data_IF_394117536008
#
_entry.id   IF_394117536008
#
_cell.length_a   1.000
_cell.length_b   1.000
_cell.length_c   1.000
_cell.angle_alpha   90.00
_cell.angle_beta   90.00
_cell.angle_gamma   90.00
#
_symmetry.space_group_name_H-M   'P 1'
#
loop_
_entity.id
_entity.type
_entity.pdbx_description
1 polymer ?
#
# COMPACT_ATOMS: atom_id res chain seq x y z
N UNK A 1 -54.74 -0.75 45.53
CA UNK A 1 -53.63 -1.42 45.90
C UNK A 1 -53.58 -1.03 44.66
N UNK A 2 -52.37 -0.35 44.33
CA UNK A 2 -51.79 0.07 42.63
C UNK A 2 -50.57 -0.58 42.69
N UNK A 3 -50.55 -1.51 40.90
CA UNK A 3 -49.72 -2.58 40.77
C UNK A 3 -48.78 -1.62 40.02
N UNK A 4 -47.76 -1.23 40.31
CA UNK A 4 -46.15 -0.71 39.96
C UNK A 4 -45.81 -1.68 38.26
N UNK A 5 -45.50 -1.20 37.44
CA UNK A 5 -45.39 -2.56 36.24
C UNK A 5 -44.14 -1.44 36.13
N UNK A 6 -42.93 -2.26 36.08
CA UNK A 6 -41.52 -1.63 35.71
C UNK A 6 -41.50 -2.57 34.45
N UNK A 7 -40.95 -1.58 33.11
CA UNK A 7 -40.63 -1.79 31.92
C UNK A 7 -39.02 -1.94 31.93
N UNK A 8 -38.35 -3.13 32.17
CA UNK A 8 -37.36 -3.37 31.45
C UNK A 8 -37.17 -3.70 29.98
N UNK A 9 -36.22 -2.80 29.30
CA UNK A 9 -35.86 -2.44 28.08
C UNK A 9 -34.43 -3.11 27.74
N UNK A 10 -34.42 -4.06 27.51
CA UNK A 10 -33.28 -5.19 26.97
C UNK A 10 -33.12 -4.40 25.91
N UNK A 11 -31.77 -4.06 26.01
CA UNK A 11 -30.77 -3.46 24.40
C UNK A 11 -30.20 -4.81 24.16
N UNK A 12 -30.93 -5.89 23.07
CA UNK A 12 -29.52 -6.46 22.56
C UNK A 12 -28.67 -5.96 21.26
N UNK A 13 -27.65 -5.88 21.70
CA UNK A 13 -26.20 -5.33 20.99
C UNK A 13 -26.41 -6.08 20.20
N UNK A 14 -26.58 -6.22 18.71
CA UNK A 14 -26.54 -7.14 17.42
C UNK A 14 -24.45 -6.93 17.34
N UNK A 15 -23.92 -7.44 17.88
CA UNK A 15 -22.29 -7.36 17.47
C UNK A 15 -22.27 -7.92 15.99
N UNK A 16 -22.10 -7.28 15.09
CA UNK A 16 -21.87 -7.75 13.51
C UNK A 16 -20.13 -8.26 13.55
N UNK A 17 -20.45 -9.83 13.44
CA UNK A 17 -19.05 -10.91 13.74
C UNK A 17 -18.93 -10.99 12.27
N UNK A 18 -18.96 -10.19 11.21
CA UNK A 18 -18.85 -10.58 10.28
C UNK A 18 -17.02 -10.58 9.53
N UNK A 19 -16.44 -11.49 10.42
CA UNK A 19 -14.84 -11.34 10.14
C UNK A 19 -14.56 -12.63 9.69
N UNK A 20 -15.13 -13.78 9.61
CA UNK A 20 -14.58 -15.15 9.22
C UNK A 20 -14.07 -15.57 7.91
N UNK A 21 -14.33 -14.43 6.69
CA UNK A 21 -13.97 -14.74 5.68
C UNK A 21 -13.03 -13.83 5.14
N UNK A 22 -12.27 -12.61 5.94
CA UNK A 22 -11.32 -11.67 5.24
C UNK A 22 -9.88 -12.86 5.20
N UNK A 23 -9.82 -14.02 6.35
CA UNK A 23 -8.40 -14.66 6.65
C UNK A 23 -8.27 -15.47 5.44
N UNK A 24 -9.03 -15.89 4.80
CA UNK A 24 -8.80 -16.59 3.68
C UNK A 24 -7.88 -16.08 2.17
N UNK A 25 -8.09 -14.77 2.42
CA UNK A 25 -7.58 -13.71 0.63
C UNK A 25 -6.25 -13.36 0.99
N UNK A 26 -5.49 -13.63 0.52
CA UNK A 26 -4.40 -13.14 0.11
C UNK A 26 -3.60 -12.79 -0.67
N UNK A 27 -2.27 -12.16 -0.68
CA UNK A 27 -1.59 -12.15 -1.68
C UNK A 27 -1.92 -11.24 -2.70
N UNK A 28 -3.00 -10.12 -2.40
CA UNK A 28 -3.53 -9.08 -3.70
C UNK A 28 -2.25 -8.40 -3.71
N UNK A 29 -2.10 -8.22 -5.65
CA UNK A 29 -1.28 -7.36 -6.31
C UNK A 29 -2.35 -6.65 -7.05
N UNK A 30 -1.60 -5.55 -7.27
CA UNK A 30 -1.77 -5.15 -8.50
C UNK A 30 -0.64 -4.46 -9.51
N UNK A 31 -0.70 -5.43 -10.53
CA UNK A 31 0.72 -5.52 -11.29
C UNK A 31 0.43 -4.93 -12.51
N UNK A 32 2.13 -4.75 -13.15
CA UNK A 32 2.06 -4.57 -14.80
C UNK A 32 1.77 -5.35 -15.61
N UNK A 33 1.33 -4.97 -16.86
CA UNK A 33 1.39 -6.06 -18.25
C UNK A 33 2.07 -7.16 -17.96
N UNK A 34 3.66 -6.89 -17.48
CA UNK A 34 4.64 -8.23 -17.35
C UNK A 34 4.30 -9.37 -16.14
N UNK A 35 3.72 -8.92 -15.15
CA UNK A 35 3.15 -9.27 -13.98
C UNK A 35 4.87 -9.29 -13.12
N UNK A 36 5.66 -8.67 -13.14
CA UNK A 36 6.80 -8.67 -12.67
C UNK A 36 6.86 -7.90 -11.86
N UNK A 37 6.14 -6.20 -11.44
CA UNK A 37 6.49 -5.26 -10.69
C UNK A 37 5.21 -4.68 -10.26
N UNK A 38 4.98 -4.78 -8.64
CA UNK A 38 3.84 -4.01 -8.11
C UNK A 38 4.11 -2.47 -8.98
N UNK A 39 2.72 -1.60 -9.00
CA UNK A 39 2.20 -0.64 -9.08
C UNK A 39 0.93 -0.22 -8.24
N UNK A 40 1.30 1.31 -8.03
CA UNK A 40 0.26 1.56 -7.41
C UNK A 40 -0.48 2.64 -8.31
N UNK A 41 0.22 3.33 -9.21
CA UNK A 41 0.12 4.21 -10.15
C UNK A 41 -0.13 3.70 -11.74
N UNK A 42 -0.92 3.90 -12.48
CA UNK A 42 -0.79 3.41 -13.48
C UNK A 42 -1.51 4.46 -14.57
N UNK A 43 -1.36 4.95 -16.10
CA UNK A 43 -1.21 5.25 -17.01
C UNK A 43 -2.53 4.66 -17.90
N UNK A 44 -2.93 5.63 -18.54
CA UNK A 44 -3.72 5.41 -19.82
C UNK A 44 -3.40 4.30 -20.95
N UNK A 45 -2.34 3.98 -21.29
CA UNK A 45 -1.38 3.15 -22.30
C UNK A 45 -0.63 2.03 -21.17
N UNK A 46 -1.34 1.55 -19.92
CA UNK A 46 -0.79 0.22 -19.23
C UNK A 46 -2.17 -0.12 -18.54
N UNK A 47 -1.78 -1.59 -18.38
CA UNK A 47 -3.12 -2.48 -18.08
C UNK A 47 -2.35 -2.72 -16.92
N UNK A 48 -3.98 -2.79 -15.78
CA UNK A 48 -3.64 -3.10 -14.59
C UNK A 48 -3.85 -4.55 -13.69
N UNK A 49 -3.07 -5.35 -14.27
CA UNK A 49 -3.54 -7.21 -14.03
C UNK A 49 -3.44 -7.37 -11.90
N UNK A 50 -4.60 -7.72 -11.86
CA UNK A 50 -5.26 -7.46 -10.41
C UNK A 50 -4.89 -9.22 -10.17
N UNK A 51 -4.14 -9.46 -9.25
CA UNK A 51 -4.11 -11.39 -8.58
C UNK A 51 -4.21 -11.23 -6.91
N UNK A 52 -5.16 -12.46 -6.31
CA UNK A 52 -5.49 -12.54 -5.57
C UNK A 52 -5.61 -14.24 -5.22
N UNK A 53 -5.19 -14.88 -3.61
CA UNK A 53 -5.43 -15.66 -3.48
C UNK A 53 -6.60 -16.25 -2.47
N UNK A 54 -7.12 -17.33 -2.62
CA UNK A 54 -7.81 -17.81 -1.48
C UNK A 54 -7.44 -19.37 -1.04
N UNK A 55 -7.21 -19.24 -0.11
CA UNK A 55 -6.35 -20.18 0.68
C UNK A 55 -7.62 -21.63 0.52
N UNK A 56 -7.98 -21.99 -0.42
CA UNK A 56 -8.52 -23.09 -0.33
C UNK A 56 -8.61 -23.98 -1.36
N UNK A 57 -9.25 -25.15 -1.66
CA UNK A 57 -9.11 -26.14 -3.37
C UNK A 57 -10.50 -25.75 -4.50
N UNK A 58 -11.46 -25.37 -3.95
CA UNK A 58 -12.79 -25.34 -4.57
C UNK A 58 -12.68 -23.84 -4.76
N UNK A 59 -12.97 -23.45 -6.19
CA UNK A 59 -12.91 -21.82 -7.18
C UNK A 59 -15.00 -21.69 -6.48
N UNK A 60 -14.61 -20.06 -6.12
CA UNK A 60 -16.22 -19.91 -6.19
C UNK A 60 -16.02 -18.66 -6.93
N UNK A 61 -17.33 -17.83 -7.20
CA UNK A 61 -17.66 -16.80 -7.66
C UNK A 61 -17.37 -15.81 -7.17
N UNK A 62 -16.59 -14.90 -7.75
CA UNK A 62 -16.15 -13.51 -7.13
C UNK A 62 -16.53 -12.40 -8.55
N UNK A 63 -16.85 -11.20 -7.92
CA UNK A 63 -17.16 -9.99 -8.84
C UNK A 63 -16.22 -8.71 -8.58
N UNK A 64 -16.01 -8.20 -9.11
CA UNK A 64 -15.39 -6.97 -8.99
C UNK A 64 -15.77 -5.63 -10.00
N UNK A 65 -16.04 -4.76 -9.23
CA UNK A 65 -16.22 -3.05 -9.20
C UNK A 65 -15.12 -2.10 -8.90
N UNK A 66 -15.15 -0.55 -9.71
CA UNK A 66 -14.38 0.31 -9.54
C UNK A 66 -15.22 1.43 -9.03
N UNK A 67 -14.91 1.97 -8.10
CA UNK A 67 -15.09 3.38 -7.48
C UNK A 67 -14.76 4.76 -7.81
N UNK A 68 -14.92 5.67 -8.25
CA UNK A 68 -13.63 6.45 -8.13
C UNK A 68 -13.82 7.41 -6.49
N UNK A 69 -12.80 8.05 -6.02
CA UNK A 69 -12.50 8.79 -5.03
C UNK A 69 -12.05 10.31 -5.22
N UNK A 70 -11.88 10.85 -4.52
CA UNK A 70 -11.31 11.95 -4.44
C UNK A 70 -9.59 12.13 -4.20
N UNK A 71 -9.10 13.03 -4.15
CA UNK A 71 -7.13 12.98 -3.55
C UNK A 71 -7.11 12.72 -2.05
N UNK A 72 -7.95 12.56 -1.06
CA UNK A 72 -8.31 12.21 0.12
C UNK A 72 -8.86 10.96 0.30
N UNK A 73 -9.49 10.13 -0.84
CA UNK A 73 -9.48 9.09 -0.60
C UNK A 73 -11.22 8.79 0.03
N UNK A 74 -11.86 10.06 -0.10
CA UNK A 74 -13.58 9.61 0.14
C UNK A 74 -14.18 9.49 -1.48
N UNK A 75 -15.66 8.98 -1.26
CA UNK A 75 -16.34 8.44 -2.71
C UNK A 75 -16.56 9.68 -3.21
N UNK A 76 -16.30 9.92 -4.53
CA UNK A 76 -16.11 11.20 -5.39
C UNK A 76 -18.00 10.96 -5.64
N UNK A 77 -18.01 12.23 -6.26
CA UNK A 77 -19.58 12.72 -6.71
C UNK A 77 -19.93 12.35 -7.94
N UNK A 78 -19.13 11.35 -8.73
CA UNK A 78 -18.99 11.11 -9.53
C UNK A 78 -20.12 10.28 -10.16
N UNK A 79 -20.95 9.90 -11.24
CA UNK A 79 -21.61 9.06 -11.39
C UNK A 79 -20.75 7.91 -12.10
N UNK A 80 -21.14 6.43 -11.92
CA UNK A 80 -20.42 5.67 -12.73
C UNK A 80 -20.09 5.63 -14.13
N UNK A 81 -21.54 6.44 -14.85
CA UNK A 81 -21.19 6.49 -16.59
C UNK A 81 -20.46 7.71 -16.69
N UNK A 82 -19.98 8.77 -15.69
CA UNK A 82 -19.03 9.59 -16.17
C UNK A 82 -17.99 9.33 -15.69
N UNK A 83 -17.21 8.67 -15.15
CA UNK A 83 -15.54 8.25 -15.09
C UNK A 83 -15.70 6.55 -15.81
N UNK A 84 -16.45 5.88 -16.06
CA UNK A 84 -16.72 4.32 -16.63
C UNK A 84 -17.09 4.44 -17.97
N UNK A 85 -16.33 3.57 -18.99
CA UNK A 85 -17.23 3.25 -20.07
C UNK A 85 -17.82 1.67 -19.79
N UNK A 86 -18.84 1.56 -20.12
CA UNK A 86 -19.43 0.35 -19.85
C UNK A 86 -19.86 -0.04 -18.39
N UNK A 87 -19.59 -1.66 -18.15
CA UNK A 87 -20.23 -2.03 -16.79
C UNK A 87 -19.60 -2.95 -16.27
N UNK A 88 -18.89 -2.58 -14.81
CA UNK A 88 -18.54 -3.33 -13.90
C UNK A 88 -19.67 -4.12 -13.32
N UNK A 89 -19.35 -4.61 -12.07
CA UNK A 89 -19.77 -5.85 -11.29
C UNK A 89 -19.45 -7.44 -12.41
N UNK A 90 -18.56 -7.62 -12.74
CA UNK A 90 -17.93 -8.27 -13.81
C UNK A 90 -17.57 -9.97 -12.69
N UNK A 91 -17.88 -10.98 -13.09
CA UNK A 91 -17.49 -11.76 -12.45
C UNK A 91 -16.22 -12.34 -13.06
N UNK A 92 -15.51 -13.05 -12.12
CA UNK A 92 -13.94 -13.15 -12.62
C UNK A 92 -14.35 -14.47 -13.04
N UNK A 93 -13.73 -14.60 -13.92
CA UNK A 93 -13.59 -16.23 -14.89
C UNK A 93 -12.30 -16.66 -15.02
N UNK A 94 -11.15 -16.07 -14.62
CA UNK A 94 -9.37 -16.66 -15.40
C UNK A 94 -9.35 -16.93 -13.63
N UNK A 95 -9.02 -18.26 -13.34
CA UNK A 95 -8.25 -18.52 -11.90
C UNK A 95 -7.91 -20.14 -11.99
N UNK A 96 -6.86 -20.45 -11.58
CA UNK A 96 -6.08 -21.37 -11.79
C UNK A 96 -5.68 -21.65 -10.31
N UNK A 97 -5.91 -23.35 -10.00
CA UNK A 97 -5.46 -24.07 -9.13
C UNK A 97 -4.06 -24.33 -8.56
N UNK A 98 -3.89 -24.36 -7.73
CA UNK A 98 -2.24 -23.84 -6.86
C UNK A 98 -1.73 -25.10 -7.40
N UNK A 99 -0.57 -25.31 -7.76
CA UNK A 99 -0.03 -26.85 -8.62
C UNK A 99 1.20 -26.99 -7.85
N UNK A 100 1.66 -28.14 -7.17
CA UNK A 100 2.45 -29.07 -6.09
C UNK A 100 2.80 -28.40 -4.94
N UNK A 101 1.64 -27.82 -4.60
CA UNK A 101 1.69 -26.61 -2.52
C UNK A 101 0.60 -27.42 -1.88
N UNK A 102 1.85 -27.51 -0.62
CA UNK A 102 0.77 -28.48 0.58
C UNK A 102 -0.01 -27.25 0.93
N UNK A 103 0.00 -26.21 0.49
CA UNK A 103 -1.27 -25.07 1.54
C UNK A 103 -2.00 -25.24 -0.08
N UNK A 104 -3.00 -25.93 -0.19
CA UNK A 104 -3.90 -25.69 -1.16
C UNK A 104 -4.53 -24.06 -1.81
N UNK A 105 -4.73 -23.18 -2.94
CA UNK A 105 -5.34 -22.11 -2.96
C UNK A 105 -5.93 -22.31 -4.59
N UNK A 106 -6.59 -21.07 -4.61
CA UNK A 106 -7.13 -20.69 -6.03
C UNK A 106 -6.66 -19.28 -6.63
N UNK A 107 -5.75 -19.11 -7.63
CA UNK A 107 -5.22 -18.18 -7.60
C UNK A 107 -6.41 -17.25 -8.89
N UNK A 108 -6.54 -16.34 -8.68
CA UNK A 108 -7.61 -15.12 -9.37
C UNK A 108 -6.68 -14.27 -9.71
N UNK A 109 -7.29 -14.12 -11.32
CA UNK A 109 -6.32 -13.18 -11.88
C UNK A 109 -8.10 -11.91 -12.85
N UNK A 110 -7.74 -10.54 -13.10
CA UNK A 110 -8.10 -10.27 -14.00
C UNK A 110 -7.55 -9.08 -14.48
N UNK A 111 -8.24 -8.32 -15.62
CA UNK A 111 -7.80 -7.30 -16.02
C UNK A 111 -8.40 -5.65 -16.29
N UNK A 112 -7.75 -4.90 -15.53
CA UNK A 112 -8.24 -3.53 -15.76
C UNK A 112 -7.16 -2.42 -16.95
N UNK A 113 -7.52 -1.71 -17.99
CA UNK A 113 -9.32 -1.94 -18.64
C UNK A 113 -9.35 -3.39 -19.43
N UNK A 114 -10.51 -3.79 -19.28
CA UNK A 114 -11.32 -5.05 -20.46
C UNK A 114 -12.27 -4.83 -21.14
N UNK A 115 -12.81 -5.59 -22.21
CA UNK A 115 -13.54 -5.66 -23.05
C UNK A 115 -15.17 -4.84 -22.67
N UNK A 116 -15.20 -5.64 -21.29
CA UNK A 116 -16.59 -4.63 -20.45
C UNK A 116 -16.30 -3.33 -19.90
N UNK A 117 -15.29 -3.17 -19.61
CA UNK A 117 -14.98 -1.31 -19.25
C UNK A 117 -13.84 -0.61 -19.28
N UNK A 118 -13.92 0.65 -19.73
CA UNK A 118 -12.71 1.12 -19.80
C UNK A 118 -12.60 2.94 -18.74
N UNK A 119 -11.58 3.02 -18.11
CA UNK A 119 -11.77 4.36 -17.27
C UNK A 119 -11.24 5.42 -18.53
N UNK A 120 -12.59 6.14 -17.95
CA UNK A 120 -12.59 7.63 -18.97
C UNK A 120 -11.68 8.93 -17.84
N UNK A 121 -11.66 8.72 -16.82
CA UNK A 121 -11.07 10.05 -15.98
C UNK A 121 -9.79 9.60 -15.26
N UNK A 122 -9.00 11.02 -15.09
CA UNK A 122 -7.88 10.15 -14.10
C UNK A 122 -8.31 10.66 -13.08
N UNK A 123 -7.85 9.51 -11.55
CA UNK A 123 -7.97 10.12 -10.01
C UNK A 123 -7.79 9.16 -9.29
N UNK A 124 -8.46 8.84 -8.04
CA UNK A 124 -7.96 7.74 -7.04
C UNK A 124 -9.05 6.66 -7.69
N UNK A 125 -9.06 5.21 -7.25
CA UNK A 125 -9.87 4.48 -7.84
C UNK A 125 -9.59 3.32 -6.51
N UNK A 126 -10.94 2.73 -6.27
CA UNK A 126 -10.98 1.72 -5.21
C UNK A 126 -11.17 0.58 -6.02
N UNK A 127 -10.49 -0.80 -6.30
CA UNK A 127 -11.03 -1.81 -6.67
C UNK A 127 -11.83 -2.55 -5.62
N UNK A 128 -13.11 -3.43 -5.95
CA UNK A 128 -13.69 -3.79 -4.52
C UNK A 128 -14.11 -4.64 -5.11
N UNK A 129 -13.42 -6.30 -4.58
CA UNK A 129 -14.06 -7.34 -4.90
C UNK A 129 -15.07 -7.98 -3.91
N UNK A 130 -15.77 -8.62 -4.61
CA UNK A 130 -16.96 -9.55 -3.63
C UNK A 130 -17.54 -10.83 -4.43
N UNK A 131 -18.09 -11.46 -3.10
CA UNK A 131 -18.81 -12.85 -3.11
C UNK A 131 -20.15 -12.51 -4.13
N UNK A 132 -20.78 -14.36 -4.37
CA UNK A 132 -21.97 -14.19 -4.73
C UNK A 132 -23.08 -13.71 -3.89
N UNK A 133 -22.86 -13.71 -2.52
CA UNK A 133 -23.97 -12.94 -1.87
C UNK A 133 -23.62 -11.54 -1.35
N UNK A 134 -22.54 -10.98 -2.65
CA UNK A 134 -22.59 -9.48 -2.72
C UNK A 134 -21.75 -8.92 -1.40
N UNK A 135 -21.22 -9.62 -0.36
CA UNK A 135 -20.14 -9.41 0.76
C UNK A 135 -18.60 -8.85 0.08
N UNK A 136 -18.36 -7.58 0.20
CA UNK A 136 -17.31 -7.47 0.18
C UNK A 136 -15.94 -8.08 0.92
N UNK A 137 -14.40 -9.02 0.02
CA UNK A 137 -13.76 -9.63 0.77
C UNK A 137 -12.44 -8.93 0.99
N UNK A 138 -12.43 -7.81 -0.39
CA UNK A 138 -10.75 -6.72 0.00
C UNK A 138 -11.31 -6.05 -1.48
N UNK A 139 -11.03 -4.38 -0.43
CA UNK A 139 -10.38 -3.16 -1.19
C UNK A 139 -9.06 -3.41 -1.68
N UNK A 140 -8.72 -2.87 -2.63
CA UNK A 140 -7.30 -2.44 -3.13
C UNK A 140 -6.95 -0.59 -3.87
N UNK A 141 -6.20 0.02 -3.65
CA UNK A 141 -6.19 1.88 -3.93
C UNK A 141 -5.46 1.21 -4.90
N UNK A 142 -5.79 2.61 -6.09
CA UNK A 142 -4.36 2.81 -7.14
C UNK A 142 -5.00 4.29 -8.03
N UNK A 143 -3.82 4.59 -8.21
CA UNK A 143 -3.98 5.90 -8.85
C UNK A 143 -4.19 5.73 -10.31
N UNK A 144 -5.00 6.42 -11.11
CA UNK A 144 -4.75 6.33 -12.55
C UNK A 144 -4.87 7.90 -13.18
N UNK A 145 -3.97 7.68 -14.44
CA UNK A 145 -3.38 9.39 -14.63
C UNK A 145 -3.87 9.35 -16.45
N UNK A 146 -4.01 10.36 -16.91
CA UNK A 146 -4.89 10.72 -18.22
C UNK A 146 -4.02 12.10 -18.51
N UNK A 147 -2.80 11.67 -19.64
CA UNK A 147 -2.51 12.81 -20.26
C UNK A 147 -1.57 13.56 -18.67
N UNK A 148 -0.78 12.85 -17.71
CA UNK A 148 -0.69 13.77 -17.14
C UNK A 148 1.05 15.13 -17.53
N UNK A 149 0.82 16.00 -16.76
CA UNK A 149 1.80 16.65 -17.40
C UNK A 149 3.30 15.95 -16.11
N UNK A 150 4.24 16.14 -16.79
CA UNK A 150 5.67 15.59 -16.13
C UNK A 150 6.30 16.33 -15.36
N UNK A 151 5.94 16.72 -14.00
CA UNK A 151 7.06 17.00 -12.89
C UNK A 151 8.42 16.47 -12.32
N UNK A 152 8.95 17.35 -11.88
CA UNK A 152 10.48 17.18 -11.16
C UNK A 152 10.26 16.94 -9.47
N UNK A 153 10.62 16.24 -9.41
CA UNK A 153 11.44 16.25 -7.45
C UNK A 153 12.39 16.54 -7.30
N UNK A 154 13.11 17.07 -6.51
CA UNK A 154 14.79 17.84 -6.23
C UNK A 154 14.59 17.21 -5.24
N UNK A 155 15.84 16.29 -4.08
CA UNK A 155 16.12 15.88 -2.70
C UNK A 155 17.06 16.70 -2.89
N UNK A 156 17.18 17.67 -1.43
CA UNK A 156 18.54 17.88 -0.74
C UNK A 156 17.97 17.37 0.85
N UNK A 157 19.60 17.62 1.41
CA UNK A 157 19.41 17.45 2.77
C UNK A 157 18.84 19.22 3.19
N UNK A 158 17.96 19.24 4.57
CA UNK A 158 17.61 20.17 5.30
C UNK A 158 18.92 21.09 5.70
N UNK A 159 18.65 22.48 5.26
CA UNK A 159 19.80 23.32 6.21
C UNK A 159 19.78 23.72 7.54
N UNK A 160 18.35 23.32 8.19
CA UNK A 160 18.44 23.29 9.93
C UNK A 160 18.91 22.30 10.20
N UNK A 161 19.70 22.43 11.30
CA UNK A 161 20.56 21.85 11.95
C UNK A 161 20.01 20.60 12.57
N UNK A 162 18.67 21.10 13.27
CA UNK A 162 17.75 19.72 14.45
C UNK A 162 17.19 18.82 13.11
N UNK A 163 17.04 19.42 11.90
CA UNK A 163 16.74 18.01 10.78
C UNK A 163 17.66 17.60 10.03
N UNK A 164 19.41 18.24 9.99
CA UNK A 164 19.92 17.64 8.87
C UNK A 164 20.36 16.21 8.92
N UNK A 165 20.40 16.11 10.07
CA UNK A 165 20.71 14.35 10.03
C UNK A 165 19.58 13.32 9.71
N UNK A 166 18.44 13.52 10.19
CA UNK A 166 17.38 12.69 10.04
C UNK A 166 16.19 13.07 9.34
N UNK A 167 16.36 14.38 8.10
CA UNK A 167 15.15 14.25 7.31
C UNK A 167 15.50 14.44 6.28
N UNK A 168 14.76 14.45 5.08
CA UNK A 168 14.72 14.95 3.68
C UNK A 168 13.50 16.06 3.31
N UNK A 169 14.50 16.98 2.55
CA UNK A 169 13.74 17.93 1.87
C UNK A 169 13.65 18.18 0.70
N UNK A 170 12.21 18.13 0.61
CA UNK A 170 12.09 18.05 -1.03
C UNK A 170 11.07 19.41 -1.24
N UNK A 171 11.75 18.98 -2.78
CA UNK A 171 11.36 20.87 -3.42
C UNK A 171 10.69 20.00 -5.14
N UNK A 172 9.46 20.01 -5.19
CA UNK A 172 8.30 19.75 -6.30
C UNK A 172 8.19 20.73 -7.01
N UNK A 173 8.99 20.58 -8.30
CA UNK A 173 8.51 21.86 -9.07
C UNK A 173 7.85 21.01 -10.94
N UNK A 174 6.16 21.50 -10.91
CA UNK A 174 5.51 21.23 -11.58
C UNK A 174 5.17 22.18 -12.76
N UNK A 175 5.45 21.76 -14.31
CA UNK A 175 4.81 22.57 -15.32
C UNK A 175 3.97 21.98 -15.88
N UNK A 176 2.80 23.54 -16.14
CA UNK A 176 1.44 22.45 -16.68
C UNK A 176 1.12 23.93 -17.51
N UNK A 177 0.67 23.86 -19.04
CA UNK A 177 0.17 24.61 -20.23
C UNK A 177 -1.01 25.01 -19.88
N UNK A 178 -1.61 23.93 -19.32
CA UNK A 178 -3.29 24.00 -19.15
C UNK A 178 -3.68 24.51 -17.70
N UNK A 179 -2.24 24.39 -16.85
CA UNK A 179 -3.12 25.24 -15.57
C UNK A 179 -3.11 26.36 -15.25
N UNK A 180 -4.32 26.84 -14.27
CA UNK A 180 -4.41 28.34 -14.54
C UNK A 180 -4.38 28.32 -12.69
N UNK A 181 -3.05 28.75 -12.34
CA UNK A 181 -2.17 28.85 -10.55
C UNK A 181 -2.71 30.38 -10.62
N UNK A 182 -2.83 31.04 -11.33
CA UNK A 182 -3.64 32.57 -10.86
C UNK A 182 -5.11 32.55 -10.72
N UNK A 183 -5.82 31.97 -10.96
CA UNK A 183 -6.80 31.97 -10.97
C UNK A 183 -7.37 31.50 -9.57
N UNK A 184 -8.41 31.72 -8.31
CA UNK A 184 -8.39 31.91 -7.27
C UNK A 184 -9.80 30.61 -6.83
N UNK A 185 -10.16 31.02 -8.05
CA UNK A 185 -11.16 29.35 -8.58
C UNK A 185 -11.56 28.28 -8.67
N UNK A 186 -9.89 28.27 -9.24
CA UNK A 186 -9.44 26.91 -8.88
C UNK A 186 -8.48 26.18 -7.95
N UNK A 187 -8.65 24.94 -7.51
CA UNK A 187 -8.75 24.86 -6.49
C UNK A 187 -6.99 23.74 -6.61
N UNK A 188 -5.97 23.66 -6.35
CA UNK A 188 -5.13 22.67 -6.34
C UNK A 188 -4.47 22.19 -4.92
N UNK A 189 -4.46 20.86 -4.72
CA UNK A 189 -3.93 19.98 -3.94
C UNK A 189 -2.46 19.72 -4.11
N UNK A 190 -1.76 19.39 -3.87
CA UNK A 190 -0.14 18.45 -4.11
C UNK A 190 -0.51 17.23 -3.23
N UNK A 191 -0.21 15.82 -3.14
CA UNK A 191 0.05 14.91 -2.53
C UNK A 191 0.99 14.28 -2.91
N UNK A 192 1.60 13.84 -1.45
CA UNK A 192 3.07 13.47 -1.88
C UNK A 192 3.02 12.03 -1.25
N UNK A 193 3.41 10.64 -2.00
CA UNK A 193 3.29 9.81 -1.26
C UNK A 193 5.10 9.14 -0.77
N UNK A 194 5.39 8.42 0.02
CA UNK A 194 6.99 7.94 0.06
C UNK A 194 6.91 6.67 0.36
N UNK A 195 7.62 5.89 -0.57
CA UNK A 195 7.52 4.52 -0.66
C UNK A 195 6.09 3.67 -0.83
N UNK A 196 5.30 3.84 -1.60
CA UNK A 196 4.37 3.02 -2.24
C UNK A 196 3.46 3.14 -0.96
N UNK A 197 3.42 4.11 0.10
CA UNK A 197 2.52 4.00 1.17
C UNK A 197 0.89 5.27 1.03
N UNK A 198 -0.10 4.07 0.59
CA UNK A 198 -0.58 5.23 -0.10
C UNK A 198 -1.54 5.70 1.16
N UNK A 199 -1.21 4.85 2.97
CA UNK A 199 -2.20 5.32 3.71
C UNK A 199 -1.49 6.33 4.61
N UNK A 200 0.02 6.96 4.12
CA UNK A 200 0.46 7.83 4.73
C UNK A 200 1.50 9.04 3.74
N UNK A 201 0.33 9.73 3.66
CA UNK A 201 0.49 10.90 2.31
C UNK A 201 0.57 12.51 3.00
N UNK A 202 1.18 13.17 2.52
CA UNK A 202 0.86 14.49 2.78
C UNK A 202 0.25 15.26 1.97
N UNK A 203 -0.58 16.15 2.16
CA UNK A 203 -1.50 16.96 1.56
C UNK A 203 -0.59 18.59 1.54
N UNK A 204 -0.11 19.33 0.58
CA UNK A 204 0.17 20.79 0.32
C UNK A 204 -0.69 21.21 -0.48
N UNK A 205 -1.14 22.27 0.38
CA UNK A 205 -2.17 23.35 -0.89
C UNK A 205 -2.26 24.62 -0.78
N UNK A 206 -0.87 25.43 -0.36
CA UNK A 206 -0.44 26.06 -0.65
C UNK A 206 0.94 26.23 -1.09
N UNK A 207 1.43 26.49 -2.70
CA UNK A 207 2.42 26.65 -3.48
C UNK A 207 3.30 27.84 -2.81
N UNK A 208 4.92 27.27 -2.89
CA UNK A 208 5.72 28.56 -2.34
C UNK A 208 5.71 29.33 -4.00
N UNK A 209 6.06 28.96 -4.82
CA UNK A 209 6.14 30.06 -5.96
C UNK A 209 5.00 29.43 -6.79
N UNK A 210 3.92 30.65 -7.86
CA UNK A 210 3.22 30.88 -9.01
C UNK A 210 4.04 31.63 -9.86
N UNK A 211 4.80 30.99 -10.99
CA UNK A 211 5.15 31.51 -12.30
C UNK A 211 3.81 31.14 -13.41
N UNK A 212 4.14 31.50 -14.24
CA UNK A 212 2.95 31.60 -15.13
C UNK A 212 2.95 30.30 -16.03
N UNK A 213 3.39 29.42 -15.93
CA UNK A 213 3.54 28.04 -16.27
C UNK A 213 3.86 27.04 -15.30
N UNK A 214 4.59 27.13 -14.12
CA UNK A 214 5.65 26.64 -13.26
C UNK A 214 4.66 26.70 -11.86
N UNK A 215 4.57 25.72 -11.25
CA UNK A 215 4.10 26.19 -9.99
C UNK A 215 5.55 25.13 -8.91
N UNK A 216 6.01 25.88 -8.00
CA UNK A 216 6.84 25.39 -6.99
C UNK A 216 6.37 25.34 -5.42
N UNK A 217 6.32 23.80 -5.07
CA UNK A 217 6.57 23.71 -3.73
C UNK A 217 7.61 22.74 -3.41
N UNK A 218 8.23 24.30 -2.17
CA UNK A 218 9.59 24.04 -1.52
C UNK A 218 9.73 23.88 -0.15
N UNK A 219 10.32 23.60 0.56
CA UNK A 219 10.55 22.82 2.18
C UNK A 219 10.03 22.32 2.09
N UNK A 220 9.17 20.93 1.87
CA UNK A 220 8.77 20.22 1.88
C UNK A 220 9.50 18.95 3.12
N UNK A 221 9.13 18.60 4.05
CA UNK A 221 9.81 17.68 4.57
C UNK A 221 9.79 16.28 5.13
N UNK A 222 10.29 15.72 5.19
CA UNK A 222 9.91 14.58 5.43
C UNK A 222 11.01 13.59 6.51
N UNK A 223 10.69 12.41 7.24
CA UNK A 223 11.63 12.21 8.36
C UNK A 223 12.11 10.99 7.05
N UNK A 224 13.55 10.70 7.19
CA UNK A 224 14.29 9.53 6.64
C UNK A 224 14.07 8.53 6.64
N UNK A 225 13.33 7.73 7.56
CA UNK A 225 13.51 6.73 8.36
C UNK A 225 14.94 5.76 8.40
N UNK A 226 14.48 4.60 7.76
CA UNK A 226 15.86 3.70 7.77
C UNK A 226 15.45 3.20 6.46
N UNK A 227 16.24 1.97 5.74
CA UNK A 227 16.12 1.14 4.94
C UNK A 227 14.94 0.16 5.26
N UNK A 228 14.54 -0.84 3.93
CA UNK A 228 13.69 -1.18 4.77
C UNK A 228 14.36 -2.69 5.13
N UNK A 229 13.89 -3.47 6.00
CA UNK A 229 14.10 -5.34 6.40
C UNK A 229 14.15 -6.17 5.52
N UNK A 230 14.69 -7.14 5.08
CA UNK A 230 13.92 -8.06 4.02
C UNK A 230 14.00 -9.12 3.99
N UNK A 231 13.53 -10.32 3.33
CA UNK A 231 13.45 -11.73 3.65
C UNK A 231 13.25 -11.62 2.26
N UNK A 232 13.99 -13.17 1.42
CA UNK A 232 13.62 -13.64 0.45
C UNK A 232 13.77 -15.55 0.81
N UNK A 233 12.62 -16.11 0.93
CA UNK A 233 12.08 -17.17 0.51
C UNK A 233 11.40 -17.92 -0.31
N UNK A 234 12.19 -17.69 -1.61
CA UNK A 234 11.84 -17.98 -2.96
C UNK A 234 11.96 -19.43 -3.00
N UNK A 235 13.40 -19.91 -2.23
CA UNK A 235 13.56 -21.13 -2.36
C UNK A 235 13.30 -21.66 -0.35
N UNK A 236 11.60 -21.82 -0.80
CA UNK A 236 11.52 -22.37 0.85
C UNK A 236 12.09 -23.06 1.53
N UNK A 237 12.80 -24.25 1.16
CA UNK A 237 13.64 -25.38 1.88
C UNK A 237 15.20 -24.02 2.12
N UNK A 238 15.67 -23.18 1.76
CA UNK A 238 17.27 -22.48 2.31
C UNK A 238 16.83 -21.65 2.93
N UNK A 239 17.92 -21.63 4.17
CA UNK A 239 18.12 -20.35 5.28
C UNK A 239 19.31 -19.19 4.29
N UNK A 240 19.01 -18.40 4.79
CA UNK A 240 20.01 -16.93 4.68
C UNK A 240 20.58 -16.69 5.55
N UNK A 241 21.24 -15.43 5.29
CA UNK A 241 21.28 -14.16 6.32
C UNK A 241 20.21 -13.78 6.88
N UNK A 242 19.16 -13.22 6.61
CA UNK A 242 17.90 -13.12 7.57
C UNK A 242 17.26 -14.09 7.39
N UNK A 243 16.97 -15.58 7.40
CA UNK A 243 16.37 -16.50 7.51
C UNK A 243 17.12 -17.67 8.06
N UNK A 244 16.96 -17.69 10.08
CA UNK A 244 17.67 -18.65 10.45
C UNK A 244 17.37 -20.08 10.85
N UNK A 245 15.73 -20.57 10.47
CA UNK A 245 15.39 -21.87 10.10
C UNK A 245 14.34 -21.91 9.04
N UNK A 246 14.33 -22.99 8.82
CA UNK A 246 12.91 -23.30 8.03
C UNK A 246 12.66 -24.92 8.72
N UNK A 247 11.32 -24.81 8.89
CA UNK A 247 10.64 -26.19 9.06
C UNK A 247 9.51 -26.41 8.33
N UNK A 248 9.42 -27.87 8.56
CA UNK A 248 8.03 -28.13 7.45
C UNK A 248 7.20 -29.07 9.04
N UNK A 249 6.03 -28.71 9.34
CA UNK A 249 5.05 -29.09 9.88
C UNK A 249 3.87 -29.32 9.00
N UNK A 250 2.99 -29.12 9.37
CA UNK A 250 1.52 -29.33 8.51
C UNK A 250 2.04 -27.83 7.61
N UNK A 251 2.38 -27.05 8.12
CA UNK A 251 2.70 -25.92 6.43
C UNK A 251 3.90 -25.75 6.98
N UNK A 252 4.60 -25.19 5.79
CA UNK A 252 6.32 -24.19 6.22
C UNK A 252 6.18 -23.48 7.20
N UNK A 253 7.21 -23.00 8.06
CA UNK A 253 7.28 -22.27 8.95
C UNK A 253 9.01 -21.58 8.98
N UNK A 254 8.58 -20.49 8.44
CA UNK A 254 10.18 -20.13 8.33
C UNK A 254 10.67 -18.52 9.34
N UNK A 255 11.45 -19.27 9.96
CA UNK A 255 11.96 -17.98 11.23
C UNK A 255 13.11 -17.07 11.02
N UNK A 256 12.77 -16.39 10.66
CA UNK A 256 13.85 -14.44 10.97
C UNK A 256 14.76 -14.42 11.71
N UNK A 257 16.11 -14.64 11.57
CA UNK A 257 16.34 -13.93 12.40
C UNK A 257 15.90 -12.49 13.23
N UNK A 258 16.40 -12.27 14.50
CA UNK A 258 16.40 -11.17 15.45
C UNK A 258 16.85 -10.00 14.52
N UNK A 259 16.08 -9.09 13.84
CA UNK A 259 16.08 -7.48 13.70
C UNK A 259 16.60 -6.75 14.92
N UNK A 260 17.44 -5.77 14.43
CA UNK A 260 17.95 -4.39 15.51
C UNK A 260 17.51 -3.53 14.74
N UNK A 261 16.83 -2.69 15.03
CA UNK A 261 17.00 -1.19 14.67
C UNK A 261 18.28 -0.82 14.50
N UNK A 262 19.21 -0.40 13.21
CA UNK A 262 20.38 0.53 13.15
C UNK A 262 20.07 1.68 13.92
N UNK A 263 21.48 2.11 14.80
CA UNK A 263 22.11 3.22 15.47
C UNK A 263 22.53 4.19 14.39
N UNK A 264 22.94 3.98 13.41
CA UNK A 264 23.69 4.83 12.32
C UNK A 264 23.91 4.08 10.77
N UNK A 265 23.67 5.04 10.22
CA UNK A 265 23.28 4.65 8.62
C UNK A 265 23.98 3.59 8.18
N UNK A 266 23.76 2.01 7.70
CA UNK A 266 24.30 1.17 6.99
C UNK A 266 23.38 1.67 5.65
N UNK A 267 24.23 1.28 4.43
CA UNK A 267 23.47 1.15 3.10
C UNK A 267 23.32 -0.35 2.97
N UNK A 268 22.02 -0.52 2.53
CA UNK A 268 21.29 -1.96 2.59
C UNK A 268 20.40 -1.78 1.56
N UNK A 269 20.57 -2.02 0.17
CA UNK A 269 19.87 -1.86 -0.86
C UNK A 269 18.29 -2.49 -0.80
N UNK A 270 17.11 -2.08 -0.90
CA UNK A 270 15.70 -2.42 -1.02
C UNK A 270 15.01 -2.22 -1.79
N UNK A 271 13.57 -2.38 -2.45
CA UNK A 271 12.83 -2.59 -3.46
C UNK A 271 12.03 -1.10 -2.40
N UNK A 272 12.31 -0.62 -1.36
CA UNK A 272 11.27 0.92 -1.20
C UNK A 272 9.88 0.01 -0.52
N UNK A 273 9.84 -1.13 0.27
CA UNK A 273 8.55 -1.60 0.70
C UNK A 273 7.56 -2.50 -0.09
N UNK A 274 7.69 -2.66 -1.29
CA UNK A 274 7.45 -3.89 -2.07
C UNK A 274 7.20 -4.75 -1.89
N UNK A 275 6.82 -5.96 -2.62
CA UNK A 275 7.18 -7.45 -2.06
C UNK A 275 6.97 -7.92 -3.16
N UNK A 276 7.71 -9.05 -3.92
CA UNK A 276 7.62 -9.61 -4.66
C UNK A 276 7.31 -11.03 -4.62
N UNK A 277 6.15 -12.00 -5.43
CA UNK A 277 5.91 -13.54 -5.56
C UNK A 277 6.71 -14.21 -6.15
N UNK A 278 7.57 -14.95 -5.77
CA UNK A 278 8.83 -15.59 -6.81
C UNK A 278 8.87 -17.11 -6.10
N UNK A 279 9.68 -18.07 -6.87
CA UNK A 279 9.70 -19.16 -6.49
C UNK A 279 10.79 -19.64 -8.00
N UNK A 280 11.35 -20.53 -8.13
CA UNK A 280 12.10 -21.10 -8.59
C UNK A 280 11.79 -22.22 -9.77
N UNK A 281 10.11 -22.29 -9.90
CA UNK A 281 9.57 -23.00 -10.57
C UNK A 281 8.80 -21.59 -11.88
N UNK A 282 7.96 -22.29 -13.21
CA UNK A 282 7.82 -21.42 -14.01
C UNK A 282 6.88 -20.51 -13.78
N UNK A 283 6.01 -20.74 -12.52
CA UNK A 283 4.65 -19.96 -12.68
C UNK A 283 4.56 -19.79 -10.54
N UNK A 284 4.99 -18.72 -10.53
CA UNK A 284 5.11 -18.23 -9.35
C UNK A 284 4.04 -18.36 -8.47
N UNK A 285 2.86 -17.70 -9.43
CA UNK A 285 1.76 -17.35 -9.03
C UNK A 285 0.80 -18.81 -8.79
N UNK A 286 1.41 -19.50 -9.07
CA UNK A 286 0.20 -20.95 -8.74
C UNK A 286 1.09 -22.01 -8.30
N UNK A 287 2.63 -21.77 -8.25
CA UNK A 287 3.48 -22.87 -7.97
C UNK A 287 4.09 -22.47 -6.27
N UNK A 288 3.91 -21.15 -6.42
CA UNK A 288 4.29 -20.85 -4.53
C UNK A 288 3.60 -21.18 -3.37
N UNK A 289 4.57 -21.58 -2.36
CA UNK A 289 4.06 -22.26 -1.46
C UNK A 289 3.62 -21.07 -0.16
N UNK A 290 2.82 -21.25 0.84
CA UNK A 290 2.62 -20.21 2.00
C UNK A 290 3.46 -21.22 3.16
N UNK A 291 4.13 -20.26 3.60
CA UNK A 291 5.20 -20.10 4.97
C UNK A 291 4.32 -19.40 6.02
N UNK A 292 4.19 -19.91 7.25
CA UNK A 292 4.55 -19.17 8.61
C UNK A 292 5.69 -18.26 8.85
N UNK A 293 5.51 -17.10 8.32
CA UNK A 293 6.79 -16.42 8.45
C UNK A 293 6.69 -15.84 10.05
N UNK A 294 7.64 -16.06 10.68
CA UNK A 294 7.95 -15.38 11.78
C UNK A 294 9.02 -14.55 12.31
N UNK A 295 8.30 -13.20 12.43
CA UNK A 295 9.00 -11.80 12.58
C UNK A 295 9.66 -11.76 13.73
N UNK A 296 10.99 -11.21 14.50
CA UNK A 296 11.09 -10.92 15.48
C UNK A 296 11.96 -9.56 15.78
N UNK A 297 11.93 -9.11 16.59
CA UNK A 297 12.16 -7.53 16.93
C UNK A 297 12.94 -7.55 18.07
N UNK A 298 14.44 -7.49 17.81
CA UNK A 298 14.87 -7.03 19.58
C UNK A 298 15.26 -5.65 19.78
N UNK A 299 14.48 -5.21 20.90
CA UNK A 299 14.96 -4.10 20.93
C UNK A 299 14.70 -3.64 22.57
N UNK A 300 15.68 -2.49 23.53
CA UNK A 300 16.02 -2.31 24.90
C UNK A 300 14.69 -1.91 25.04
N UNK A 301 14.00 -1.09 24.59
CA UNK A 301 12.51 -0.52 24.82
C UNK A 301 11.38 -0.71 24.64
N UNK A 302 11.33 -2.02 26.06
CA UNK A 302 10.26 -2.88 25.90
C UNK A 302 8.93 -2.68 26.45
N UNK A 303 8.71 -0.87 26.96
CA UNK A 303 7.53 -0.05 27.21
C UNK A 303 6.71 -0.28 26.46
N UNK A 304 6.90 -0.21 25.31
CA UNK A 304 6.34 0.12 23.54
C UNK A 304 5.16 -1.23 23.38
N UNK A 305 4.43 -0.95 23.48
CA UNK A 305 3.21 -1.80 22.77
C UNK A 305 2.77 -1.89 21.47
N UNK A 306 2.99 -1.00 20.92
CA UNK A 306 2.23 -0.21 19.79
C UNK A 306 3.22 -0.82 18.91
N UNK A 307 4.04 -1.59 18.73
CA UNK A 307 5.04 -1.74 17.18
C UNK A 307 4.49 -2.71 16.47
N UNK A 308 4.15 -2.02 15.42
CA UNK A 308 3.72 -2.86 14.11
C UNK A 308 4.48 -3.45 12.82
N UNK A 309 4.31 -4.33 12.35
CA UNK A 309 4.81 -4.99 11.11
C UNK A 309 4.16 -4.47 9.96
N UNK A 310 4.42 -3.86 9.23
CA UNK A 310 4.23 -3.05 7.70
C UNK A 310 5.26 -3.11 7.02
N UNK A 311 4.18 -2.93 5.74
CA UNK A 311 4.74 -3.27 4.46
C UNK A 311 3.60 -3.25 3.21
N UNK A 312 4.11 -2.75 2.08
CA UNK A 312 3.16 -2.89 0.57
C UNK A 312 2.11 -4.10 0.73
N UNK A 313 2.66 -5.40 1.13
CA UNK A 313 1.63 -6.61 1.27
C UNK A 313 0.82 -6.76 2.32
N UNK A 314 0.89 -5.70 3.20
CA UNK A 314 -0.20 -5.83 4.27
C UNK A 314 -0.70 -4.36 4.20
N UNK A 315 -0.90 -3.56 2.88
CA UNK A 315 -1.14 -2.31 2.78
C UNK A 315 -0.87 -1.23 3.68
N UNK A 316 0.37 -1.58 4.47
CA UNK A 316 0.74 -1.00 5.54
C UNK A 316 0.03 -0.94 6.85
N UNK A 317 -0.92 -1.22 6.69
CA UNK A 317 -2.00 -1.08 7.84
C UNK A 317 -1.59 -1.77 9.17
N UNK A 318 -1.70 -0.87 10.45
CA UNK A 318 -1.72 -0.79 12.10
C UNK A 318 -2.53 -1.21 12.60
N UNK A 319 -3.13 -2.68 12.80
CA UNK A 319 -3.97 -2.92 13.28
C UNK A 319 -3.49 -4.49 13.90
N UNK A 320 -4.41 -5.17 14.54
CA UNK A 320 -4.36 -6.64 15.26
C UNK A 320 -3.37 -7.25 14.79
N UNK A 321 -3.75 -7.37 13.14
CA UNK A 321 -2.79 -8.22 12.09
C UNK A 321 -1.27 -7.96 12.32
N UNK A 322 -1.08 -6.92 11.76
CA UNK A 322 0.28 -6.41 12.06
C UNK A 322 0.53 -6.05 13.50
N UNK A 323 0.04 -6.11 14.63
CA UNK A 323 0.82 -5.53 16.28
C UNK A 323 1.64 -6.68 16.09
N UNK A 324 2.95 -6.23 16.87
CA UNK A 324 3.96 -7.55 17.51
C UNK A 324 3.36 -7.77 19.19
N UNK A 325 3.91 -8.93 19.51
CA UNK A 325 3.72 -9.52 20.65
C UNK A 325 5.02 -9.65 21.82
N UNK A 326 5.17 -8.74 22.72
CA UNK A 326 5.66 -8.68 23.32
C UNK A 326 6.23 -10.41 24.13
N UNK A 327 7.11 -11.15 24.05
CA UNK A 327 7.51 -12.58 24.65
C UNK A 327 9.22 -12.89 24.66
N UNK A 328 9.35 -13.27 25.90
CA UNK A 328 10.85 -13.46 26.54
C UNK A 328 11.97 -12.68 25.68
N UNK A 329 11.80 -11.02 25.85
CA UNK A 329 12.49 -10.10 25.23
C UNK A 329 12.74 -9.53 23.81
N UNK A 330 11.68 -10.34 23.00
CA UNK A 330 11.22 -10.02 21.29
C UNK A 330 10.22 -9.73 21.48
N UNK A 331 9.47 -9.02 20.36
CA UNK A 331 8.46 -8.70 20.12
C UNK A 331 8.38 -9.68 18.70
N UNK A 332 7.61 -10.13 18.48
CA UNK A 332 7.12 -11.05 18.04
C UNK A 332 5.78 -11.27 16.82
N UNK A 333 6.07 -11.41 15.94
CA UNK A 333 4.50 -11.62 15.09
C UNK A 333 4.84 -12.56 14.04
N UNK A 334 3.93 -13.60 13.65
CA UNK A 334 3.63 -14.37 12.65
C UNK A 334 2.72 -14.00 11.50
N UNK A 335 3.17 -14.55 10.29
CA UNK A 335 2.28 -14.11 9.38
C UNK A 335 2.20 -15.18 8.58
N UNK A 336 1.30 -15.24 7.56
CA UNK A 336 0.87 -16.53 6.27
C UNK A 336 1.21 -16.17 5.15
N UNK A 337 2.64 -16.04 4.50
CA UNK A 337 2.69 -14.99 3.02
C UNK A 337 3.26 -15.85 2.30
N UNK A 338 2.99 -16.02 1.36
CA UNK A 338 3.51 -16.86 0.10
C UNK A 338 4.98 -16.57 -0.45
N UNK A 339 5.29 -17.79 -0.58
CA UNK A 339 7.04 -17.45 -1.30
C UNK A 339 7.29 -16.25 -2.12
N UNK A 340 8.58 -15.66 -1.86
CA UNK A 340 8.95 -14.48 -2.33
C UNK A 340 9.98 -13.50 -1.43
N UNK A 341 10.30 -12.36 -2.44
CA UNK A 341 11.05 -11.39 -1.78
C UNK A 341 9.56 -10.26 -0.86
N UNK A 342 10.38 -10.21 0.34
CA UNK A 342 9.43 -9.43 0.85
C UNK A 342 10.18 -8.25 1.74
N UNK A 343 9.90 -6.57 1.53
CA UNK A 343 10.52 -5.64 2.18
C UNK A 343 9.51 -5.72 3.27
N UNK A 344 10.20 -4.95 4.94
CA UNK A 344 9.34 -4.23 5.39
C UNK A 344 9.79 -3.80 6.75
N UNK A 345 9.28 -3.45 7.18
CA UNK A 345 9.54 -1.92 8.86
C UNK A 345 8.84 -2.69 9.71
N UNK A 346 9.10 -2.07 10.95
CA UNK A 346 8.61 -1.53 12.21
C UNK A 346 8.00 -0.34 12.36
N UNK A 347 6.84 -0.16 12.43
CA UNK A 347 6.58 1.49 12.71
C UNK A 347 5.83 1.82 14.38
N UNK A 348 6.16 2.25 15.36
CA UNK A 348 5.65 2.74 16.55
C UNK A 348 4.58 3.57 16.40
N UNK A 349 3.39 3.13 16.97
CA UNK A 349 2.10 3.97 17.30
C UNK A 349 2.20 4.52 18.64
N UNK A 350 1.93 6.09 18.73
CA UNK A 350 1.95 6.52 20.00
C UNK A 350 1.15 8.28 19.42
N UNK A 351 -0.14 7.69 21.17
CA UNK A 351 -1.61 8.60 20.75
C UNK A 351 -1.69 8.36 19.42
N UNK A 352 -1.55 9.71 18.29
CA UNK A 352 -1.94 9.53 16.88
C UNK A 352 -0.78 9.92 16.17
N UNK A 353 0.33 9.50 16.46
CA UNK A 353 1.28 9.73 15.43
C UNK A 353 1.89 8.12 15.11
N UNK A 354 2.38 8.45 13.75
CA UNK A 354 3.33 6.78 13.43
C UNK A 354 4.81 7.16 13.44
N UNK A 355 5.65 6.77 13.78
CA UNK A 355 7.04 6.98 13.75
C UNK A 355 7.93 5.80 14.00
N UNK A 356 9.16 6.13 12.33
CA UNK A 356 10.28 4.88 12.33
C UNK A 356 10.97 4.70 13.50
N UNK A 357 11.51 3.95 13.88
CA UNK A 357 12.25 3.74 15.26
C UNK A 357 13.79 4.52 15.07
N UNK A 358 13.79 4.45 13.72
CA UNK A 358 15.28 5.47 13.42
C UNK A 358 14.96 6.00 12.15
N UNK A 359 15.58 7.34 12.01
CA UNK A 359 15.68 8.37 11.13
C UNK A 359 17.45 8.55 10.44
N UNK A 360 17.27 8.39 9.41
CA UNK A 360 18.73 8.88 8.49
C UNK A 360 18.75 10.00 7.48
N UNK A 361 18.84 10.79 6.99
CA UNK A 361 18.67 11.76 5.98
C UNK A 361 19.42 10.79 4.48
N UNK A 362 20.32 9.73 4.72
CA UNK A 362 20.57 9.24 3.91
C UNK A 362 20.21 8.38 2.80
N UNK A 363 18.91 7.81 3.87
CA UNK A 363 18.15 6.49 3.57
C UNK A 363 17.60 6.42 2.04
N UNK A 364 17.89 5.82 1.25
CA UNK A 364 16.63 5.74 -0.03
C UNK A 364 15.66 5.90 -0.07
N UNK A 365 14.56 6.58 -0.52
CA UNK A 365 13.20 6.65 -0.74
C UNK A 365 13.02 6.68 -1.66
N UNK A 366 11.60 6.49 -2.20
CA UNK A 366 10.95 6.93 -3.47
C UNK A 366 9.57 8.03 -3.14
N UNK A 367 9.67 9.15 -3.63
CA UNK A 367 8.50 9.95 -3.57
C UNK A 367 8.00 9.82 -4.69
N UNK A 368 6.49 9.81 -4.44
CA UNK A 368 5.62 10.01 -5.47
C UNK A 368 4.91 11.50 -5.56
N UNK A 369 4.91 12.66 -6.15
CA UNK A 369 3.74 13.95 -6.03
C UNK A 369 2.83 13.66 -7.46
N UNK A 370 1.44 13.58 -7.15
CA UNK A 370 0.89 13.77 -7.50
C UNK A 370 -0.05 15.49 -7.43
N UNK A 371 -0.18 16.48 -8.31
CA UNK A 371 -1.14 17.45 -8.42
C UNK A 371 -2.34 17.17 -8.77
N UNK A 372 -3.71 17.49 -8.23
CA UNK A 372 -5.07 17.40 -8.25
C UNK A 372 -5.37 18.63 -8.55
N UNK A 373 -6.33 19.16 -9.44
CA UNK A 373 -6.62 20.20 -9.79
C UNK A 373 -8.11 20.02 -9.46
N UNK A 374 -9.48 20.93 -9.17
CA UNK A 374 -10.39 21.02 -9.46
C UNK A 374 -10.78 22.48 -9.51
N UNK A 375 -11.73 22.50 -11.09
CA UNK A 375 -12.36 23.39 -11.54
C UNK A 375 -13.66 23.90 -10.89
N UNK A 376 -13.83 25.11 -10.79
CA UNK A 376 -15.45 25.92 -10.24
C UNK A 376 -16.56 25.25 -11.07
N UNK A 377 -16.34 24.37 -12.13
CA UNK A 377 -17.29 24.34 -13.01
C UNK A 377 -17.03 22.11 -12.90
N UNK A 378 -16.18 21.75 -11.95
CA UNK A 378 -16.22 20.15 -11.59
C UNK A 378 -16.37 19.72 -10.61
N UNK A 379 -16.92 18.27 -10.13
CA UNK A 379 -17.36 18.44 -9.04
C UNK A 379 -16.42 17.22 -8.30
N UNK A 380 -15.52 17.08 -9.14
CA UNK A 380 -14.40 15.87 -8.47
C UNK A 380 -12.78 17.02 -8.49
N UNK A 381 -11.71 16.10 -8.17
CA UNK A 381 -10.50 16.55 -8.57
C UNK A 381 -9.46 15.51 -9.39
N UNK A 382 -9.29 16.07 -10.55
CA UNK A 382 -8.64 15.60 -11.61
C UNK A 382 -7.50 15.79 -11.18
N UNK A 383 -6.25 14.55 -11.91
CA UNK A 383 -4.60 15.16 -11.89
C UNK A 383 -4.33 15.42 -12.82
N UNK A 384 -3.63 16.43 -12.53
CA UNK A 384 -2.86 17.22 -14.00
C UNK A 384 -1.72 17.06 -13.96
N UNK A 385 -0.58 16.60 -12.82
CA UNK A 385 0.61 16.33 -12.52
C UNK A 385 1.28 15.29 -11.95
N UNK A 386 2.11 14.36 -12.35
CA UNK A 386 2.92 13.61 -11.53
C UNK A 386 4.73 13.94 -11.44
N UNK A 387 5.18 13.80 -10.59
CA UNK A 387 6.50 13.91 -10.61
C UNK A 387 6.82 12.78 -9.68
N UNK A 388 8.33 12.03 -9.90
CA UNK A 388 8.51 10.77 -9.23
C UNK A 388 9.68 10.88 -9.50
N UNK A 389 10.78 10.48 -7.77
CA UNK A 389 12.01 10.73 -7.82
C UNK A 389 12.42 10.00 -6.63
N UNK A 390 13.73 9.04 -6.50
CA UNK A 390 14.53 8.40 -5.66
C UNK A 390 15.98 9.33 -5.25
N UNK A 391 15.72 9.31 -4.06
CA UNK A 391 16.79 9.76 -2.93
C UNK A 391 18.03 9.20 -3.08
N UNK A 392 18.48 8.13 -3.69
CA UNK A 392 19.58 7.76 -4.10
C UNK A 392 20.73 8.53 -4.93
N UNK A 393 20.08 9.28 -5.00
CA UNK A 393 21.05 10.76 -5.53
C UNK A 393 20.44 12.30 -5.10
N UNK A 394 20.87 12.15 -3.91
CA UNK A 394 20.75 13.61 -2.96
C UNK A 394 21.21 14.68 -3.51
N UNK A 395 20.97 15.76 -4.37
CA UNK A 395 22.06 17.00 -4.39
C UNK A 395 21.85 17.86 -3.22
N UNK A 396 22.84 18.06 -2.75
CA UNK A 396 24.08 18.66 -1.07
C UNK A 396 23.17 20.34 -1.49
#
# INVERSE_FOLDING_TARGET
MRICNIYSFLIIAIINSSFSQENLIKSIQLLSPNFENEKFVFDESEKINVVFDELINISKNYYYEIDHYDFDWNISNLRKSEFLDGFDDIRITNYFKSYNTIQPYINYQFQIPNRNFKIKKSGNYIIKVKNDQGKYIFKKRFVYLKEPSIGSIEISKSRKINFQDTKQKLKVSINCNDCSFFNNSFVYKLIIYKNYDLYNYKVISTPTYKLSQNIIYDNIIYDGGTEFFNFDNSNILNTSIEIKNVDLNKNYITELRNDIIPNIYTYEPDINGKFIIKNNNKNPQTESEYSNVIFSLKTEKPVINNIYLVGNFNDYKKNESSQLKYKNGLFQKTLYLKQGFYNYKYIMKDENKNYEMANFWQTENSYTALLYEKRPDENYFKIKAIATNNSSNIVN
#
